data_IF_823478373898
#
_entry.id   IF_823478373898
#
_cell.length_a   1.000
_cell.length_b   1.000
_cell.length_c   1.000
_cell.angle_alpha   90.00
_cell.angle_beta   90.00
_cell.angle_gamma   90.00
#
_symmetry.space_group_name_H-M   'P 1'
#
loop_
_entity.id
_entity.type
_entity.pdbx_description
1 polymer ?
#
# COMPACT_ATOMS: atom_id res chain seq x y z
N UNK A 1 7.57 -30.25 -9.21
CA UNK A 1 8.02 -29.15 -8.46
C UNK A 1 6.92 -28.10 -8.33
N UNK A 2 7.00 -27.61 -9.95
CA UNK A 2 5.94 -26.42 -10.06
C UNK A 2 4.29 -26.74 -9.71
N UNK A 3 4.22 -27.38 -9.87
CA UNK A 3 2.93 -28.34 -9.46
C UNK A 3 2.12 -28.37 -8.46
N UNK A 4 3.70 -28.24 -7.10
CA UNK A 4 3.74 -28.27 -5.53
C UNK A 4 3.66 -27.19 -5.06
N UNK A 5 4.50 -26.18 -5.53
CA UNK A 5 4.45 -24.69 -5.53
C UNK A 5 2.82 -23.74 -5.36
N UNK A 6 2.80 -24.27 -6.54
CA UNK A 6 0.77 -23.71 -7.11
C UNK A 6 0.06 -24.54 -6.45
N UNK A 7 0.14 -25.81 -6.36
CA UNK A 7 -0.91 -26.06 -4.98
C UNK A 7 -1.12 -25.37 -3.88
N UNK A 8 -0.26 -25.04 -3.19
CA UNK A 8 -0.56 -23.57 -2.00
C UNK A 8 -1.26 -22.55 -2.87
N UNK A 9 -1.11 -22.23 -4.13
CA UNK A 9 -1.10 -20.69 -4.02
C UNK A 9 -2.87 -20.82 -5.18
N UNK A 10 -2.59 -22.33 -5.75
CA UNK A 10 -4.16 -22.56 -6.13
C UNK A 10 -5.09 -22.95 -5.02
N UNK A 11 -4.60 -23.22 -3.52
CA UNK A 11 -5.91 -23.29 -2.43
C UNK A 11 -5.97 -22.19 -2.22
N UNK A 12 -5.25 -21.46 -2.29
CA UNK A 12 -5.65 -20.04 -1.53
C UNK A 12 -6.87 -19.37 -2.66
N UNK A 13 -6.30 -19.45 -3.90
CA UNK A 13 -7.20 -18.83 -5.03
C UNK A 13 -8.37 -19.63 -4.87
N UNK A 14 -8.64 -20.65 -4.65
CA UNK A 14 -9.94 -21.93 -4.98
C UNK A 14 -10.82 -21.20 -4.09
N UNK A 15 -10.21 -21.21 -2.67
CA UNK A 15 -10.78 -20.65 -1.49
C UNK A 15 -11.23 -18.95 -1.73
N UNK A 16 -10.73 -18.57 -2.61
CA UNK A 16 -11.67 -17.21 -3.17
C UNK A 16 -11.13 -16.15 -1.51
N UNK A 17 -10.93 -15.21 -1.83
CA UNK A 17 -9.96 -13.96 -0.63
C UNK A 17 -11.08 -13.78 -0.53
N UNK A 18 -11.47 -13.26 0.93
CA UNK A 18 -12.57 -12.36 1.31
C UNK A 18 -11.78 -10.63 1.41
N UNK A 19 -10.75 -10.24 1.52
CA UNK A 19 -10.17 -9.46 2.15
C UNK A 19 -8.65 -9.55 1.09
N UNK A 20 -8.17 -8.82 0.01
CA UNK A 20 -7.41 -8.52 -0.60
C UNK A 20 -6.73 -6.99 0.04
N UNK A 21 -4.67 -7.11 0.56
CA UNK A 21 -4.31 -5.94 0.71
C UNK A 21 -3.11 -6.09 -0.29
N UNK A 22 -2.63 -4.71 -0.31
CA UNK A 22 -1.53 -4.50 -0.98
C UNK A 22 -0.47 -3.24 -0.71
N UNK A 23 0.44 -3.50 -0.14
CA UNK A 23 1.48 -1.73 -0.37
C UNK A 23 0.98 -0.95 -1.62
N UNK A 24 1.10 -0.01 -1.31
CA UNK A 24 1.12 1.40 -2.56
C UNK A 24 1.38 2.13 -2.65
N UNK A 25 3.07 2.84 -3.60
CA UNK A 25 3.43 3.79 -3.57
C UNK A 25 2.99 4.21 -5.09
N UNK A 26 3.48 4.41 -6.07
CA UNK A 26 2.58 4.38 -7.39
C UNK A 26 1.37 3.91 -8.07
N UNK A 27 1.40 2.48 -7.41
CA UNK A 27 0.32 1.49 -7.42
C UNK A 27 0.02 0.27 -8.21
N UNK A 28 1.30 0.66 -9.10
CA UNK A 28 1.67 -0.46 -10.33
C UNK A 28 1.55 -2.00 -9.06
N UNK A 29 2.09 -2.32 -8.32
CA UNK A 29 2.12 -3.61 -7.79
C UNK A 29 1.07 -3.43 -7.35
N UNK A 30 0.32 -2.82 -6.18
CA UNK A 30 -0.84 -3.24 -5.81
C UNK A 30 -2.17 -3.14 -6.91
N UNK A 31 -2.38 -2.60 -8.53
CA UNK A 31 -2.53 -2.49 -9.60
C UNK A 31 -3.03 -4.15 -10.30
N UNK A 32 -1.45 -4.81 -10.20
CA UNK A 32 -1.43 -6.16 -10.78
C UNK A 32 -1.87 -6.72 -9.62
N UNK A 33 -1.60 -6.75 -8.38
CA UNK A 33 -2.42 -7.75 -7.24
C UNK A 33 -3.94 -7.98 -7.37
N UNK A 34 -4.38 -6.60 -7.61
CA UNK A 34 -6.32 -7.20 -7.58
C UNK A 34 -7.21 -6.76 -8.94
N UNK A 35 -6.35 -6.42 -9.82
CA UNK A 35 -6.80 -6.83 -11.27
C UNK A 35 -7.59 -7.86 -11.78
N UNK A 36 -7.35 -9.11 -11.26
CA UNK A 36 -8.30 -10.22 -11.66
C UNK A 36 -9.07 -10.04 -10.65
N UNK A 37 -9.16 -10.02 -9.51
CA UNK A 37 -9.98 -9.88 -8.72
C UNK A 37 -11.29 -8.74 -8.79
N UNK A 38 -10.65 -7.58 -9.02
CA UNK A 38 -10.99 -6.15 -9.54
C UNK A 38 -12.48 -6.44 -10.58
N UNK A 39 -11.95 -7.21 -11.56
CA UNK A 39 -12.62 -7.82 -12.63
C UNK A 39 -13.95 -8.51 -12.53
N UNK A 40 -13.53 -9.30 -11.52
CA UNK A 40 -14.96 -10.00 -10.95
C UNK A 40 -16.23 -8.97 -10.25
N UNK A 41 -15.18 -8.45 -9.45
CA UNK A 41 -16.39 -7.44 -8.47
C UNK A 41 -16.75 -6.27 -9.77
N UNK A 42 -16.28 -5.87 -10.33
CA UNK A 42 -17.06 -5.18 -11.50
C UNK A 42 -18.18 -5.42 -12.55
N UNK A 43 -18.17 -6.59 -12.50
CA UNK A 43 -18.91 -7.83 -13.69
C UNK A 43 -19.88 -8.16 -12.49
N UNK A 44 -19.83 -8.38 -11.35
CA UNK A 44 -20.89 -8.55 -10.08
C UNK A 44 -20.95 -9.78 -9.23
N UNK A 45 -19.94 -10.34 -10.07
CA UNK A 45 -19.35 -11.96 -9.55
C UNK A 45 -19.28 -12.53 -8.15
N UNK A 46 -18.47 -11.56 -7.93
CA UNK A 46 -17.89 -11.23 -6.44
C UNK A 46 -17.75 -10.24 -5.31
N UNK A 47 -17.69 -9.98 -4.33
CA UNK A 47 -17.67 -9.24 -3.60
C UNK A 47 -16.58 -8.94 -2.60
N UNK A 48 -15.34 -8.79 -3.38
CA UNK A 48 -14.17 -8.90 -2.79
C UNK A 48 -13.94 -6.96 -1.44
N UNK A 49 -13.30 -7.16 -1.14
CA UNK A 49 -12.55 -5.89 -0.02
C UNK A 49 -11.34 -5.89 -0.31
N UNK A 50 -10.88 -4.70 -0.95
CA UNK A 50 -9.41 -4.14 -1.37
C UNK A 50 -8.76 -3.15 -0.71
N UNK A 51 -7.96 -3.79 -0.27
CA UNK A 51 -7.05 -2.30 0.58
C UNK A 51 -5.85 -2.42 0.33
N UNK A 52 -5.46 -0.67 -0.19
CA UNK A 52 -4.21 -0.37 -0.55
C UNK A 52 -3.44 0.22 1.01
N UNK A 53 -2.87 0.14 1.51
CA UNK A 53 -1.40 0.46 2.42
C UNK A 53 -0.36 1.31 1.74
N UNK A 54 -0.69 2.33 2.35
CA UNK A 54 0.59 3.39 1.85
C UNK A 54 1.37 3.93 3.41
N UNK A 55 2.71 4.35 2.91
CA UNK A 55 3.07 5.17 4.08
C UNK A 55 2.64 5.96 4.90
N UNK A 56 2.18 6.66 6.44
CA UNK A 56 1.58 7.61 7.10
C UNK A 56 2.71 8.88 6.76
N UNK A 57 3.72 8.88 5.93
CA UNK A 57 4.33 9.74 5.93
C UNK A 57 4.66 10.28 3.99
N UNK A 58 3.62 8.84 3.22
CA UNK A 58 3.53 9.25 2.09
C UNK A 58 1.96 9.19 1.64
N UNK A 59 1.17 9.75 2.41
CA UNK A 59 -0.44 9.67 2.54
C UNK A 59 -1.33 9.92 1.01
N UNK A 60 -0.78 10.38 -0.07
CA UNK A 60 -1.48 9.81 -1.34
C UNK A 60 -3.12 9.65 -1.15
N UNK A 61 -3.66 8.80 -0.68
CA UNK A 61 -5.58 8.24 -1.16
C UNK A 61 -5.53 8.83 -0.33
N UNK A 62 -5.02 9.07 1.32
CA UNK A 62 -5.84 9.35 2.76
C UNK A 62 -5.72 10.29 2.98
N UNK A 63 -5.10 11.45 2.42
CA UNK A 63 -4.94 12.65 2.75
C UNK A 63 -4.47 13.62 1.79
N UNK A 64 -4.59 13.31 0.09
CA UNK A 64 -4.20 13.52 -1.26
C UNK A 64 -5.45 13.83 -1.84
N UNK A 65 -5.54 14.94 -2.52
CA UNK A 65 -6.59 15.52 -4.05
C UNK A 65 -6.85 14.78 -4.84
N UNK A 66 -7.85 14.51 -5.07
CA UNK A 66 -8.38 14.08 -6.20
C UNK A 66 -8.39 14.69 -7.88
N UNK A 67 -6.81 15.00 -8.00
CA UNK A 67 -6.75 15.92 -8.92
C UNK A 67 -6.40 15.64 -10.01
N UNK A 68 -6.05 16.90 -11.43
CA UNK A 68 -5.12 16.45 -12.89
C UNK A 68 -3.55 16.88 -11.59
N UNK A 69 -2.86 16.48 -11.87
CA UNK A 69 -1.11 16.15 -11.75
C UNK A 69 0.13 15.73 -12.54
N UNK A 70 0.74 16.22 -12.38
CA UNK A 70 1.87 15.14 -13.46
C UNK A 70 2.93 14.15 -12.55
N UNK A 71 2.75 12.90 -13.07
CA UNK A 71 3.38 11.63 -13.21
C UNK A 71 4.45 11.88 -12.65
N UNK A 72 5.45 13.11 -13.05
CA UNK A 72 7.03 13.36 -13.25
C UNK A 72 7.68 14.75 -12.71
N UNK A 73 8.34 15.10 -11.43
CA UNK A 73 9.30 16.44 -11.41
C UNK A 73 9.29 17.34 -11.88
N UNK A 74 9.46 16.32 -13.57
CA UNK A 74 10.41 17.22 -14.39
C UNK A 74 9.05 17.64 -15.47
N UNK A 75 7.91 17.69 -15.25
CA UNK A 75 6.31 18.26 -15.55
C UNK A 75 6.56 18.13 -16.92
N UNK A 76 6.91 16.74 -17.31
CA UNK A 76 7.02 16.25 -19.01
C UNK A 76 6.31 15.24 -19.47
N UNK A 77 5.81 15.12 -18.62
CA UNK A 77 4.70 13.70 -19.13
C UNK A 77 3.44 14.88 -19.14
N UNK A 78 2.20 13.73 -19.64
CA UNK A 78 0.59 14.41 -19.95
C UNK A 78 0.42 14.61 -18.27
N UNK A 79 -0.15 15.65 -18.21
CA UNK A 79 -1.43 15.03 -17.47
C UNK A 79 -2.30 14.25 -16.72
N UNK A 80 -2.18 13.46 -15.80
CA UNK A 80 -3.29 12.51 -15.67
C UNK A 80 -4.01 12.67 -14.21
N UNK A 81 -5.26 12.79 -14.25
CA UNK A 81 -5.83 12.20 -12.98
C UNK A 81 -5.73 11.52 -11.75
N UNK A 82 -5.42 11.96 -10.63
CA UNK A 82 -4.91 11.12 -9.36
C UNK A 82 -5.28 11.31 -8.41
N UNK A 83 -5.06 10.54 -7.43
CA UNK A 83 -5.52 11.20 -5.65
C UNK A 83 -3.25 11.61 -5.68
N UNK A 84 -3.12 12.98 -5.25
CA UNK A 84 -2.07 13.29 -5.31
C UNK A 84 -2.02 14.63 -4.25
N UNK A 85 -0.76 14.47 -3.62
CA UNK A 85 0.16 15.20 -2.63
C UNK A 85 0.47 16.23 -3.30
N UNK A 86 0.92 16.31 -4.48
CA UNK A 86 1.36 17.73 -5.79
C UNK A 86 2.89 17.18 -6.02
N UNK A 87 2.97 17.62 -7.04
CA UNK A 87 4.07 16.77 -7.89
C UNK A 87 5.61 17.44 -7.50
N UNK A 88 5.34 18.77 -6.88
CA UNK A 88 6.70 19.40 -5.70
C UNK A 88 5.97 18.92 -4.55
N UNK A 89 5.44 17.85 -4.10
CA UNK A 89 5.73 17.45 -2.60
C UNK A 89 7.11 16.15 -2.38
N UNK A 90 7.96 17.02 -1.29
CA UNK A 90 9.14 16.08 -0.99
C UNK A 90 8.58 14.88 -0.04
N UNK A 91 8.80 13.75 -0.32
CA UNK A 91 8.14 12.67 1.03
C UNK A 91 9.29 12.77 1.86
N UNK A 92 9.17 12.58 3.35
CA UNK A 92 10.04 12.90 3.88
C UNK A 92 10.61 11.07 4.09
N UNK A 93 12.16 10.68 4.62
CA UNK A 93 13.08 9.70 4.49
C UNK A 93 12.56 8.74 5.17
N UNK A 94 11.79 7.87 4.68
CA UNK A 94 11.27 6.65 5.44
C UNK A 94 11.97 5.50 4.75
N UNK A 95 12.17 4.05 5.83
CA UNK A 95 12.85 3.25 5.02
C UNK A 95 12.04 2.44 3.67
N UNK A 96 10.88 2.60 3.48
CA UNK A 96 9.86 1.95 2.36
C UNK A 96 9.92 3.22 1.28
N UNK A 97 11.40 3.56 0.58
CA UNK A 97 11.69 4.07 -0.89
C UNK A 97 11.19 3.91 -1.80
N UNK A 98 10.58 2.36 -2.19
CA UNK A 98 9.61 1.85 -3.48
C UNK A 98 7.82 2.73 -3.06
N UNK A 99 7.39 3.22 -1.59
CA UNK A 99 6.61 4.03 -1.60
C UNK A 99 6.46 5.27 -1.63
N UNK A 100 7.64 5.77 -2.19
CA UNK A 100 7.44 7.72 -0.97
C UNK A 100 7.28 8.12 -3.13
N UNK A 101 6.10 7.97 -3.11
CA UNK A 101 5.51 8.41 -4.60
C UNK A 101 4.26 9.72 -4.04
N UNK A 102 4.49 10.72 -4.79
CA UNK A 102 3.77 11.95 -4.71
C UNK A 102 2.15 11.67 -5.09
N UNK A 103 1.84 10.68 -6.41
CA UNK A 103 0.48 10.70 -6.69
C UNK A 103 0.56 9.15 -7.14
N UNK A 104 -0.70 8.76 -7.10
CA UNK A 104 -1.04 7.47 -7.01
C UNK A 104 -2.19 7.27 -9.09
N UNK A 105 -1.62 5.99 -9.51
CA UNK A 105 -2.12 5.85 -10.92
C UNK A 105 -3.50 5.96 -10.72
N UNK A 106 -3.54 6.63 -11.93
CA UNK A 106 -4.92 7.02 -12.09
C UNK A 106 -6.00 6.05 -12.28
N UNK A 107 -5.55 4.84 -12.65
CA UNK A 107 -6.66 3.53 -12.16
C UNK A 107 -7.13 3.02 -10.66
N UNK A 108 -6.11 3.33 -10.07
CA UNK A 108 -6.41 3.08 -8.89
C UNK A 108 -7.19 4.30 -7.96
N UNK A 109 -6.19 5.05 -8.51
CA UNK A 109 -7.01 6.58 -8.10
C UNK A 109 -8.56 6.84 -8.47
N UNK A 110 -9.14 6.18 -9.74
CA UNK A 110 -10.37 6.15 -9.81
C UNK A 110 -11.27 5.31 -9.23
N UNK A 111 -10.60 3.70 -8.98
CA UNK A 111 -11.24 2.65 -8.07
C UNK A 111 -11.66 3.27 -6.84
N UNK A 112 -10.53 3.69 -6.21
CA UNK A 112 -10.80 4.37 -4.45
C UNK A 112 -11.63 5.51 -4.67
N UNK A 113 -11.65 6.29 -5.84
CA UNK A 113 -12.54 7.50 -5.55
C UNK A 113 -14.33 6.85 -5.94
N UNK A 114 -14.53 6.27 -6.64
CA UNK A 114 -15.63 5.20 -6.34
C UNK A 114 -15.97 4.01 -5.49
N UNK A 115 -15.44 4.46 -4.71
CA UNK A 115 -15.54 3.80 -3.11
C UNK A 115 -15.67 1.71 -3.53
N UNK A 116 -14.38 1.28 -4.63
CA UNK A 116 -14.35 0.42 -5.18
C UNK A 116 -13.47 -0.38 -4.15
N UNK A 117 -12.42 0.61 -3.25
CA UNK A 117 -11.36 -0.09 -2.48
C UNK A 117 -11.09 0.74 -1.58
N UNK A 118 -10.67 0.25 -0.15
CA UNK A 118 -10.38 1.49 1.16
C UNK A 118 -8.39 1.72 0.81
N UNK A 119 -8.25 2.48 1.79
CA UNK A 119 -6.79 2.99 1.40
C UNK A 119 -6.98 2.93 2.99
N UNK A 120 -5.39 2.63 3.59
CA UNK A 120 -5.08 2.96 4.95
C UNK A 120 -3.33 3.77 5.13
N UNK A 121 -3.47 4.72 5.87
CA UNK A 121 -2.02 4.62 5.93
C UNK A 121 -0.83 4.29 7.43
N UNK A 122 0.07 3.32 7.27
CA UNK A 122 0.69 3.15 8.05
C UNK A 122 2.12 3.91 8.67
N UNK A 123 2.41 3.94 10.25
CA UNK A 123 3.80 4.66 10.59
C UNK A 123 4.75 3.58 10.27
N UNK A 124 5.79 3.88 10.04
CA UNK A 124 6.65 3.09 9.69
C UNK A 124 7.54 2.31 10.79
N UNK A 125 7.04 2.54 12.36
CA UNK A 125 7.81 1.44 13.07
C UNK A 125 6.62 1.08 13.32
N UNK A 126 5.23 0.79 13.45
CA UNK A 126 4.50 -0.66 13.30
C UNK A 126 4.48 -1.15 12.50
N UNK A 127 4.83 -0.71 11.42
CA UNK A 127 5.55 -1.37 10.18
C UNK A 127 6.34 -2.32 10.24
N UNK A 128 7.41 -1.97 10.86
CA UNK A 128 9.08 -2.76 11.63
C UNK A 128 8.62 -3.79 12.31
N UNK A 129 7.83 -3.56 13.47
CA UNK A 129 7.03 -4.46 14.47
C UNK A 129 6.61 -5.51 13.98
N UNK A 130 5.40 -5.13 12.77
CA UNK A 130 5.10 -6.62 12.41
C UNK A 130 5.50 -7.59 10.96
N UNK A 131 6.89 -6.60 10.37
CA UNK A 131 7.65 -7.31 9.46
C UNK A 131 8.94 -8.25 10.29
N UNK A 132 9.07 -8.05 11.65
CA UNK A 132 9.94 -8.50 12.68
C UNK A 132 9.24 -9.99 13.31
N UNK A 133 7.54 -9.13 13.95
CA UNK A 133 6.62 -10.62 14.29
C UNK A 133 6.43 -11.45 12.79
N UNK A 134 6.29 -11.26 12.18
CA UNK A 134 6.21 -11.69 10.71
C UNK A 134 7.56 -12.98 10.21
N UNK A 135 8.74 -12.39 10.38
CA UNK A 135 9.91 -12.71 10.06
C UNK A 135 10.24 -13.76 11.44
N UNK A 136 9.89 -13.65 12.28
CA UNK A 136 9.87 -14.60 13.57
C UNK A 136 8.76 -16.19 13.54
N UNK A 137 7.60 -15.69 13.18
CA UNK A 137 6.73 -16.61 12.97
C UNK A 137 6.64 -17.82 11.59
N UNK A 138 6.84 -16.63 10.09
CA UNK A 138 6.99 -17.44 9.11
C UNK A 138 8.51 -17.79 8.66
N UNK A 139 9.67 -17.09 8.83
CA UNK A 139 10.68 -17.55 8.60
C UNK A 139 10.96 -16.85 7.38
N UNK A 140 10.45 -15.73 6.96
CA UNK A 140 10.67 -14.98 5.90
C UNK A 140 10.80 -13.13 6.40
N UNK A 141 12.27 -12.41 6.42
CA UNK A 141 12.15 -11.27 6.78
C UNK A 141 11.98 -10.25 5.07
N UNK A 142 10.76 -9.52 5.55
CA UNK A 142 10.19 -9.23 4.15
C UNK A 142 10.32 -8.00 4.07
N UNK A 143 10.41 -7.36 3.10
CA UNK A 143 10.72 -6.09 2.42
C UNK A 143 9.80 -4.73 3.14
N UNK A 144 10.41 -4.05 4.06
CA UNK A 144 9.36 -2.65 4.45
C UNK A 144 8.04 -2.52 3.74
N UNK A 145 8.71 -2.12 2.12
CA UNK A 145 7.46 -1.95 1.65
C UNK A 145 6.30 -3.25 1.86
N UNK A 146 6.20 -4.54 1.70
CA UNK A 146 5.95 -5.52 1.62
C UNK A 146 5.37 -5.18 3.50
N UNK A 147 6.05 -5.18 4.27
CA UNK A 147 5.80 -4.99 5.49
C UNK A 147 4.09 -4.00 5.78
N UNK A 148 3.99 -3.38 4.85
CA UNK A 148 2.85 -2.41 5.36
C UNK A 148 1.77 -2.98 5.11
N UNK A 149 1.74 -3.97 4.24
CA UNK A 149 0.37 -5.02 3.61
C UNK A 149 0.47 -6.19 4.89
N UNK A 150 1.54 -6.43 5.31
CA UNK A 150 1.16 -7.55 6.60
C UNK A 150 0.89 -6.97 8.13
N UNK A 151 1.40 -5.14 7.91
CA UNK A 151 1.02 -4.96 9.19
C UNK A 151 -1.14 -4.71 9.19
N UNK A 152 -1.06 -4.42 7.94
CA UNK A 152 -2.87 -4.39 8.05
C UNK A 152 -3.46 -5.52 7.83
N UNK A 153 -2.47 -6.63 7.35
CA UNK A 153 -3.38 -8.00 7.48
C UNK A 153 -3.50 -8.79 8.61
N UNK A 154 -2.19 -8.24 9.81
CA UNK A 154 -2.29 -8.74 11.04
C UNK A 154 -3.50 -7.56 11.67
N UNK A 155 -4.01 -6.68 11.15
CA UNK A 155 -5.10 -6.06 11.99
C UNK A 155 -6.13 -6.58 11.61
N UNK A 156 -6.19 -6.76 10.20
CA UNK A 156 -7.88 -7.20 9.92
C UNK A 156 -7.83 -8.98 10.88
N UNK A 157 -6.54 -9.81 10.66
CA UNK A 157 -6.17 -10.96 11.00
C UNK A 157 -7.09 -10.93 12.52
N UNK A 158 -6.69 -9.74 13.67
CA UNK A 158 -7.10 -9.41 15.00
C UNK A 158 -8.39 -9.45 14.94
N UNK A 159 -8.99 -8.66 13.92
CA UNK A 159 -10.51 -8.00 14.00
C UNK A 159 -11.34 -9.37 13.52
N UNK A 160 -11.25 -10.26 12.57
CA UNK A 160 -11.64 -11.03 12.63
C UNK A 160 -11.40 -12.12 13.96
N UNK A 161 -10.75 -12.10 14.62
CA UNK A 161 -10.19 -12.95 15.65
C UNK A 161 -11.28 -12.54 16.73
N UNK A 162 -11.58 -11.08 16.98
CA UNK A 162 -12.42 -10.25 18.14
C UNK A 162 -13.75 -10.67 17.69
N UNK A 163 -14.28 -10.45 16.35
CA UNK A 163 -15.46 -10.52 15.94
C UNK A 163 -16.17 -12.47 15.37
N UNK A 164 -15.19 -13.11 15.89
CA UNK A 164 -15.10 -14.87 15.08
C UNK A 164 -15.72 -15.05 14.16
N UNK A 165 -15.68 -13.92 13.05
CA UNK A 165 -15.78 -14.45 11.29
C UNK A 165 -14.17 -15.17 10.67
N UNK A 166 -14.90 -16.08 9.84
CA UNK A 166 -14.00 -16.84 9.41
C UNK A 166 -13.48 -15.82 8.19
N UNK A 167 -12.61 -15.11 8.06
CA UNK A 167 -11.49 -14.69 6.44
C UNK A 167 -10.44 -15.29 5.98
N UNK A 168 -10.71 -15.19 4.57
CA UNK A 168 -9.42 -15.52 3.93
C UNK A 168 -9.11 -14.15 3.75
N UNK A 169 -7.18 -13.89 3.84
CA UNK A 169 -6.90 -12.59 3.89
C UNK A 169 -5.85 -13.00 2.87
N UNK A 170 -5.97 -12.22 1.82
CA UNK A 170 -4.60 -12.43 0.88
C UNK A 170 -3.74 -11.13 0.89
N UNK A 171 -2.88 -11.07 1.10
CA UNK A 171 -1.78 -10.11 0.97
C UNK A 171 -0.04 -9.88 -0.36
N UNK A 172 -0.03 -8.95 -0.53
CA UNK A 172 1.09 -9.06 -1.38
C UNK A 172 2.45 -9.50 -0.75
N UNK A 173 3.24 -10.29 -0.90
CA UNK A 173 4.83 -10.11 -0.35
C UNK A 173 5.30 -10.01 -1.19
N UNK A 174 5.23 -8.68 -1.78
CA UNK A 174 6.60 -8.09 -2.56
C UNK A 174 7.55 -8.07 -2.74
N UNK A 175 8.52 -8.52 -1.88
CA UNK A 175 10.02 -8.02 -1.57
C UNK A 175 10.58 -8.83 -0.38
N UNK A 176 11.65 -8.82 -0.36
CA UNK A 176 12.61 -9.41 0.93
C UNK A 176 13.73 -8.16 1.56
N UNK A 177 13.96 -8.06 2.84
CA UNK A 177 14.34 -7.17 3.71
C UNK A 177 16.08 -7.55 3.77
N UNK A 178 16.54 -8.51 3.62
CA UNK A 178 18.19 -8.82 3.01
C UNK A 178 18.95 -7.71 2.52
N UNK A 179 18.16 -6.73 1.76
CA UNK A 179 18.85 -5.47 1.55
C UNK A 179 18.61 -4.29 2.39
N UNK A 180 17.55 -4.73 3.25
CA UNK A 180 17.43 -3.30 4.30
C UNK A 180 17.55 -3.90 6.05
N UNK A 181 18.52 -4.56 5.97
CA UNK A 181 19.30 -4.78 7.38
C UNK A 181 19.42 -3.51 8.16
N UNK A 182 20.09 -2.43 7.27
CA UNK A 182 20.54 -1.25 8.32
C UNK A 182 18.85 -0.74 8.86
N UNK A 183 17.51 -0.71 8.27
CA UNK A 183 16.49 -0.31 8.31
C UNK A 183 16.36 -1.24 9.42
N UNK A 184 16.38 -2.59 9.43
CA UNK A 184 15.86 -3.24 10.63
C UNK A 184 16.69 -2.96 11.79
N UNK A 185 17.94 -2.61 11.95
CA UNK A 185 19.27 -2.43 12.83
C UNK A 185 18.54 -1.05 13.95
N UNK A 186 18.45 0.56 12.66
CA UNK A 186 17.67 1.70 13.11
C UNK A 186 16.63 0.86 14.09
N UNK A 187 15.45 0.39 13.65
CA UNK A 187 14.59 0.21 14.27
C UNK A 187 14.96 -0.50 15.69
N UNK A 188 15.64 -1.58 15.72
CA UNK A 188 16.60 -1.94 17.10
C UNK A 188 16.82 -1.42 18.22
N UNK A 189 17.68 -0.54 17.31
CA UNK A 189 18.67 0.77 18.21
C UNK A 189 17.45 1.67 18.51
N UNK A 190 16.17 1.50 18.45
CA UNK A 190 15.27 2.61 18.68
C UNK A 190 15.32 4.30 18.09
N UNK A 191 16.56 3.76 16.90
CA UNK A 191 16.86 4.87 16.34
C UNK A 191 16.25 5.75 15.37
N UNK A 192 14.71 4.76 14.63
CA UNK A 192 13.78 5.23 14.06
C UNK A 192 12.85 5.95 14.44
N UNK A 193 12.14 6.72 13.78
CA UNK A 193 10.69 7.66 14.21
C UNK A 193 9.91 7.98 13.22
N UNK A 194 8.30 8.01 13.58
CA UNK A 194 7.52 8.31 12.53
C UNK A 194 7.27 9.36 12.25
N UNK A 195 6.83 10.18 11.03
CA UNK A 195 6.77 11.29 10.46
C UNK A 195 5.54 11.24 9.92
N UNK A 196 4.57 12.06 9.94
CA UNK A 196 3.25 12.55 9.23
C UNK A 196 3.23 13.63 8.91
N UNK A 197 2.88 13.99 7.53
CA UNK A 197 2.81 15.55 7.03
C UNK A 197 1.73 16.07 7.56
N UNK A 198 2.23 17.75 7.98
CA UNK A 198 1.59 18.58 8.43
C UNK A 198 -0.08 18.79 7.46
N UNK A 199 -0.90 19.46 7.73
CA UNK A 199 -1.81 20.15 6.58
C UNK A 199 -1.46 20.96 6.09
N UNK A 200 0.00 22.13 7.08
CA UNK A 200 0.60 22.96 5.85
C UNK A 200 1.59 22.35 5.01
N UNK A 201 2.27 21.53 5.19
CA UNK A 201 3.04 20.85 4.09
C UNK A 201 1.89 20.15 2.84
N UNK A 202 1.27 19.57 3.73
CA UNK A 202 0.43 18.43 1.99
C UNK A 202 -0.22 20.35 1.39
N UNK A 203 -0.92 21.50 2.11
CA UNK A 203 -1.49 22.08 1.34
C UNK A 203 -0.30 23.04 0.43
N UNK A 204 0.80 23.25 0.73
CA UNK A 204 1.96 23.83 0.10
C UNK A 204 2.30 23.12 -1.22
N UNK A 205 2.14 21.77 -1.09
CA UNK A 205 1.71 20.61 -2.33
C UNK A 205 0.65 20.68 -3.25
N UNK A 206 -0.22 20.95 -2.90
CA UNK A 206 -1.69 21.27 -3.10
C UNK A 206 -1.55 22.40 -4.04
N UNK A 207 -0.73 23.91 -3.38
CA UNK A 207 -0.84 24.69 -4.03
C UNK A 207 -0.53 24.69 -5.19
N UNK A 208 0.39 23.95 -5.69
CA UNK A 208 1.13 23.58 -6.78
C UNK A 208 0.54 22.97 -8.06
N UNK A 209 -0.08 22.35 -7.43
CA UNK A 209 -1.42 21.98 -8.75
C UNK A 209 -1.82 22.41 -9.82
N UNK A 210 -1.79 21.68 -11.03
CA UNK A 210 -2.17 22.62 -12.11
C UNK A 210 -3.60 22.37 -12.13
N UNK A 211 -3.76 23.91 -13.03
CA UNK A 211 -5.15 24.38 -12.50
C UNK A 211 -5.69 24.24 -14.49
N UNK A 212 -6.54 23.10 -14.04
CA UNK A 212 -7.50 22.61 -15.43
C UNK A 212 -8.86 23.07 -15.77
N UNK A 213 -8.93 24.04 -16.30
CA UNK A 213 -10.40 24.73 -17.02
C UNK A 213 -11.67 23.48 -17.07
#
# INVERSE_FOLDING_TARGET
EIGVRLVGSEMCIRDRPDIIIGCAGGGSNLGGLISPFMGEKLRGENDYKFIAVEPASCPSLTRGKFAYDFCDTGMICPLAKMYTLGSGFIPSANHAGGLRFHGMSSTLSQLYHDGLMEARAVEQTSVFAAAEQFARVEGILPAPESSHAIRVAIDEALKCKETGEEKTILFGLTGTGYFDMVAYQKYNDGEMSDYIPTDAELQQGFDGLPKVD
#
